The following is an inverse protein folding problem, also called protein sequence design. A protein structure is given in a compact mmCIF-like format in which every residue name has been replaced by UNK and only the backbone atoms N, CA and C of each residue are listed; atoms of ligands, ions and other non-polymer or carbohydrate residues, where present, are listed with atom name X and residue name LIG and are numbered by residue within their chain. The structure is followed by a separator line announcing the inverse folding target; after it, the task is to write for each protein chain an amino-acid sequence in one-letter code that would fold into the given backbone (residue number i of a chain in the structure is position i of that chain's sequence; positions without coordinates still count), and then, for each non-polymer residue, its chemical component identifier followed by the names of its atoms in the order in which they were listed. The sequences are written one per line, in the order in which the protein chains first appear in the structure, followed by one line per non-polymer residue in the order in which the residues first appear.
data_IF_024095137034
#
_entry.id   IF_024095137034
#
_cell.length_a   1.000
_cell.length_b   1.000
_cell.length_c   1.000
_cell.angle_alpha   90.00
_cell.angle_beta   90.00
_cell.angle_gamma   90.00
#
_symmetry.space_group_name_H-M   'P 1'
#
loop_
_entity.id
_entity.type
_entity.pdbx_description
1 polymer ?
#
# COMPACT_ATOMS: atom_id res chain seq x y z
N UNK A 1 14.51 26.32 4.17
CA UNK A 1 13.43 25.74 4.09
C UNK A 1 13.68 24.06 3.21
N UNK A 2 13.84 22.95 3.95
CA UNK A 2 14.40 21.81 3.30
C UNK A 2 12.97 20.79 3.76
N UNK A 3 12.11 20.85 2.99
CA UNK A 3 10.53 20.12 3.50
C UNK A 3 10.44 19.08 2.40
N UNK A 4 11.17 18.51 1.99
CA UNK A 4 11.33 17.41 0.87
C UNK A 4 11.90 16.17 0.71
N UNK A 5 12.23 15.61 2.49
CA UNK A 5 12.02 14.46 2.20
C UNK A 5 10.98 13.69 3.20
N UNK A 6 10.18 14.58 4.08
CA UNK A 6 9.33 14.04 4.44
C UNK A 6 8.07 14.18 3.89
N UNK A 7 7.49 14.59 2.17
CA UNK A 7 7.06 14.36 1.41
C UNK A 7 6.43 12.96 1.17
N UNK A 8 7.83 12.64 0.50
CA UNK A 8 7.49 11.08 -0.35
C UNK A 8 7.43 9.51 0.70
N UNK A 9 7.62 9.82 1.91
CA UNK A 9 7.29 8.57 2.58
C UNK A 9 5.99 8.46 3.09
N UNK A 10 5.03 9.61 3.04
CA UNK A 10 3.52 9.73 3.38
C UNK A 10 2.89 9.18 2.38
N UNK A 11 3.15 8.60 1.03
CA UNK A 11 2.63 8.17 0.03
C UNK A 11 1.89 7.07 0.75
N UNK A 12 0.12 6.99 0.47
CA UNK A 12 -0.41 5.96 0.13
C UNK A 12 0.22 5.22 -0.94
N UNK A 13 0.65 4.10 -1.09
CA UNK A 13 0.82 3.28 -2.38
C UNK A 13 1.56 3.58 -3.22
N UNK A 14 3.04 4.55 -3.34
CA UNK A 14 3.71 4.96 -5.02
C UNK A 14 3.69 3.99 -5.73
N UNK A 15 2.90 3.58 -6.63
CA UNK A 15 2.77 2.87 -8.21
C UNK A 15 3.71 3.61 -8.88
N UNK A 16 4.84 3.28 -9.22
CA UNK A 16 5.65 3.00 -10.53
C UNK A 16 5.38 1.82 -11.63
N UNK A 17 4.45 2.48 -12.19
CA UNK A 17 4.46 1.27 -13.51
C UNK A 17 4.80 1.37 -14.26
N UNK A 18 5.92 0.23 -14.90
CA UNK A 18 6.42 0.52 -15.64
C UNK A 18 7.72 -0.61 -15.60
N UNK A 19 7.48 -1.65 -15.15
CA UNK A 19 8.92 -2.66 -15.11
C UNK A 19 8.60 -4.07 -15.92
N UNK A 20 9.32 -4.22 -16.81
CA UNK A 20 9.14 -5.47 -17.85
C UNK A 20 9.22 -6.58 -17.10
N UNK A 21 9.12 -6.90 -16.13
CA UNK A 21 9.52 -8.34 -15.12
C UNK A 21 8.24 -9.08 -16.04
N UNK A 22 9.54 -10.55 -16.78
CA UNK A 22 8.22 -11.35 -17.15
C UNK A 22 7.03 -11.80 -16.16
N UNK A 23 5.80 -11.35 -16.34
CA UNK A 23 5.05 -11.85 -15.72
C UNK A 23 3.69 -12.79 -16.53
N UNK A 24 3.44 -14.15 -16.18
CA UNK A 24 2.79 -14.55 -17.17
C UNK A 24 1.49 -13.65 -17.48
N UNK A 25 0.72 -14.12 -18.30
CA UNK A 25 -0.37 -13.14 -18.53
C UNK A 25 -1.72 -13.49 -17.22
N UNK A 26 -1.52 -14.46 -16.93
CA UNK A 26 -2.08 -14.54 -15.58
C UNK A 26 -2.17 -14.07 -14.87
N UNK A 27 -1.31 -13.33 -13.99
CA UNK A 27 -0.93 -12.92 -12.69
C UNK A 27 -0.74 -11.23 -12.95
N UNK A 28 -0.78 -11.15 -11.98
CA UNK A 28 -0.15 -9.51 -11.56
C UNK A 28 0.83 -9.32 -10.49
N UNK A 29 2.40 -9.01 -11.43
CA UNK A 29 2.86 -9.23 -9.73
C UNK A 29 3.10 -7.80 -9.29
N UNK A 30 3.10 -8.24 -7.83
CA UNK A 30 2.88 -7.25 -6.85
C UNK A 30 4.25 -6.76 -6.09
N UNK A 31 4.76 -6.42 -5.76
CA UNK A 31 6.32 -5.85 -5.36
C UNK A 31 6.53 -4.83 -4.67
N UNK A 32 7.31 -5.06 -3.44
CA UNK A 32 7.14 -3.20 -2.80
C UNK A 32 8.38 -3.29 -1.70
N UNK A 33 8.25 -2.33 -1.11
CA UNK A 33 8.84 -2.12 0.74
C UNK A 33 7.81 -1.70 1.44
N UNK A 34 8.24 -2.54 2.82
CA UNK A 34 7.08 -1.43 3.59
C UNK A 34 8.22 -1.29 4.48
N UNK A 35 8.14 0.34 4.54
CA UNK A 35 8.89 1.04 5.77
C UNK A 35 8.10 1.25 7.36
N UNK A 36 8.72 0.64 8.38
CA UNK A 36 8.29 1.33 9.51
C UNK A 36 8.61 2.54 9.40
N UNK A 37 7.33 3.60 9.99
CA UNK A 37 7.36 5.07 9.57
C UNK A 37 7.53 5.26 11.26
N UNK A 38 8.11 6.79 11.69
CA UNK A 38 8.31 6.92 13.12
C UNK A 38 8.50 8.64 13.31
N UNK A 39 7.05 8.54 13.43
CA UNK A 39 6.70 10.53 12.87
C UNK A 39 7.51 10.92 14.22
N UNK A 40 7.60 11.16 14.82
CA UNK A 40 8.13 11.27 15.98
C UNK A 40 9.72 12.01 16.21
N UNK A 41 10.58 10.75 15.46
CA UNK A 41 12.01 10.96 14.82
C UNK A 41 11.74 11.38 13.73
N UNK A 42 10.65 11.96 12.98
CA UNK A 42 10.91 11.85 11.78
C UNK A 42 11.45 11.08 10.57
N UNK A 43 11.56 9.55 11.08
CA UNK A 43 12.36 8.66 10.59
C UNK A 43 11.71 7.08 9.90
N UNK A 44 12.63 6.84 9.07
CA UNK A 44 11.88 5.65 8.62
C UNK A 44 12.94 4.34 8.54
N UNK A 45 12.45 3.12 8.73
CA UNK A 45 13.38 1.91 9.04
C UNK A 45 12.83 0.87 7.93
N UNK A 46 13.39 0.44 7.77
CA UNK A 46 13.23 -1.21 7.04
C UNK A 46 11.63 -1.57 8.10
N UNK A 47 10.66 -1.90 7.44
CA UNK A 47 9.36 -2.69 8.15
C UNK A 47 9.41 -4.17 8.19
N UNK A 48 10.76 -4.85 9.08
CA UNK A 48 11.19 -6.23 8.89
C UNK A 48 9.89 -6.74 9.55
N UNK A 49 9.68 -7.87 9.20
CA UNK A 49 8.64 -9.11 9.10
C UNK A 49 7.66 -8.51 9.85
N UNK A 50 7.01 -7.96 9.20
CA UNK A 50 5.64 -7.11 8.56
C UNK A 50 4.63 -7.89 8.70
N UNK A 51 3.78 -8.52 8.80
CA UNK A 51 2.39 -9.41 8.24
C UNK A 51 1.82 -8.67 7.50
N UNK A 52 1.53 -9.35 6.37
CA UNK A 52 1.13 -8.87 4.91
C UNK A 52 -0.30 -9.89 4.70
N UNK A 53 -1.47 -9.85 4.12
CA UNK A 53 -2.41 -10.22 4.37
C UNK A 53 -3.22 -10.07 2.94
N UNK A 54 -3.75 -11.00 2.22
CA UNK A 54 -3.81 -10.93 0.76
C UNK A 54 -5.51 -11.40 0.73
N UNK A 55 -6.11 -11.18 0.56
CA UNK A 55 -7.63 -11.26 0.45
C UNK A 55 -8.52 -11.78 -0.97
N UNK A 56 -8.54 -12.52 -1.41
CA UNK A 56 -9.13 -12.24 -2.72
C UNK A 56 -11.28 -12.78 -2.61
N UNK A 57 -11.55 -12.03 -2.79
CA UNK A 57 -12.65 -12.35 -2.71
C UNK A 57 -13.64 -11.93 -1.36
N UNK A 58 -12.85 -11.44 -0.74
CA UNK A 58 -13.29 -11.18 0.62
C UNK A 58 -12.65 -12.47 1.61
N UNK A 59 -12.24 -13.76 0.93
CA UNK A 59 -11.31 -14.23 1.33
C UNK A 59 -10.01 -14.87 1.86
N UNK A 60 -9.58 -15.36 2.99
CA UNK A 60 -8.02 -15.17 3.11
C UNK A 60 -7.85 -16.18 1.93
N UNK A 61 -6.55 -15.59 1.07
CA UNK A 61 -6.05 -16.04 0.13
C UNK A 61 -4.00 -16.60 0.64
N UNK A 62 -3.38 -15.78 1.14
CA UNK A 62 -1.94 -16.09 1.49
C UNK A 62 -2.29 -14.90 2.76
N UNK A 63 -0.93 -15.41 3.60
CA UNK A 63 -0.42 -14.53 4.54
C UNK A 63 1.25 -15.01 4.73
N UNK A 64 2.16 -13.76 4.67
CA UNK A 64 3.25 -13.75 4.80
C UNK A 64 3.75 -12.78 5.32
N UNK A 65 4.91 -12.90 5.95
CA UNK A 65 5.80 -11.59 6.37
C UNK A 65 7.01 -11.03 5.57
N UNK A 66 7.21 -9.72 5.74
CA UNK A 66 8.07 -9.09 4.82
C UNK A 66 9.61 -9.63 5.17
N UNK A 67 10.53 -9.45 4.09
CA UNK A 67 12.19 -9.68 4.77
C UNK A 67 12.65 -8.56 5.36
N UNK A 68 13.83 -9.11 6.18
CA UNK A 68 14.80 -8.58 7.01
C UNK A 68 15.02 -6.72 5.91
N UNK A 69 14.63 -6.66 5.59
CA UNK A 69 14.83 -4.96 4.27
C UNK A 69 13.03 -4.67 3.92
N UNK A 70 12.50 -5.36 4.67
CA UNK A 70 10.98 -5.57 4.71
C UNK A 70 10.41 -5.18 3.10
N UNK A 71 10.81 -5.87 2.35
CA UNK A 71 10.88 -6.23 0.86
C UNK A 71 9.57 -7.37 1.18
N UNK A 72 8.74 -7.53 -0.27
CA UNK A 72 8.05 -8.61 -0.37
C UNK A 72 7.81 -8.66 -2.01
N UNK A 73 6.87 -9.76 -2.41
CA UNK A 73 6.90 -9.78 -3.96
C UNK A 73 5.56 -11.05 -3.74
N UNK A 74 4.97 -11.00 -4.81
CA UNK A 74 3.79 -12.15 -4.87
C UNK A 74 2.96 -11.97 -6.39
N UNK A 75 2.38 -13.11 -6.76
CA UNK A 75 1.40 -13.13 -8.05
C UNK A 75 0.14 -13.22 -7.65
N UNK A 76 -0.64 -12.53 -7.99
CA UNK A 76 -2.28 -12.39 -7.87
C UNK A 76 -2.72 -13.24 -9.67
N UNK A 77 -3.71 -13.94 -9.46
CA UNK A 77 -4.37 -14.04 -10.60
C UNK A 77 -5.24 -13.26 -10.77
N UNK A 78 -5.24 -13.07 -12.58
CA UNK A 78 -6.55 -11.43 -13.08
C UNK A 78 -7.62 -12.30 -12.68
N UNK A 79 -8.82 -11.47 -12.69
CA UNK A 79 -10.02 -11.92 -13.05
C UNK A 79 -10.86 -12.17 -11.56
N UNK A 80 -9.97 -11.26 -10.35
CA UNK A 80 -11.19 -11.38 -8.95
C UNK A 80 -10.55 -9.79 -8.38
N UNK A 81 -10.88 -9.44 -7.46
CA UNK A 81 -10.72 -8.83 -6.50
C UNK A 81 -9.50 -8.75 -5.61
N UNK A 82 -8.79 -8.12 -4.84
CA UNK A 82 -8.31 -8.51 -3.93
C UNK A 82 -7.73 -7.21 -2.65
N UNK A 83 -7.92 -7.35 -1.55
CA UNK A 83 -7.39 -6.47 -0.46
C UNK A 83 -6.89 -7.03 -0.17
N UNK A 84 -5.69 -5.91 0.17
CA UNK A 84 -3.93 -6.06 0.58
C UNK A 84 -3.62 -5.26 1.86
N UNK A 85 -3.73 -5.92 2.89
CA UNK A 85 -3.68 -5.94 4.64
C UNK A 85 -2.02 -5.59 4.90
N UNK A 86 -1.68 -4.69 5.67
CA UNK A 86 -0.20 -4.48 5.89
C UNK A 86 -0.07 -3.91 7.51
N UNK A 87 0.34 -4.99 8.02
CA UNK A 87 0.61 -3.81 9.53
C UNK A 87 -0.37 -4.30 10.56
N UNK A 88 -0.84 -5.46 10.22
CA UNK A 88 -1.43 -6.20 11.34
C UNK A 88 -0.50 -6.44 12.97
N UNK A 89 -1.04 -6.52 13.62
CA UNK A 89 -0.90 -6.81 15.42
C UNK A 89 -0.31 -5.49 16.13
N UNK A 90 0.79 -5.13 15.58
CA UNK A 90 1.87 -4.20 16.35
C UNK A 90 1.85 -2.52 15.31
N UNK A 91 1.12 -2.25 14.50
CA UNK A 91 1.18 -1.37 13.74
C UNK A 91 -0.44 -1.33 13.28
N UNK A 92 -0.67 0.56 12.98
CA UNK A 92 -2.59 0.61 12.07
C UNK A 92 -2.40 0.06 11.18
N UNK A 93 -3.22 -1.02 10.94
CA UNK A 93 -3.53 -1.79 9.63
C UNK A 93 -3.66 -0.88 8.56
N UNK A 94 -3.74 -1.14 7.34
CA UNK A 94 -3.29 -0.07 6.35
C UNK A 94 -4.20 -1.44 5.19
N UNK A 95 -4.81 -1.17 4.42
CA UNK A 95 -5.82 -1.09 3.09
C UNK A 95 -4.90 -0.90 2.22
N UNK A 96 -5.25 -2.20 0.46
CA UNK A 96 -4.74 -1.65 -1.05
C UNK A 96 -6.24 -2.57 -1.27
N UNK A 97 -6.55 -1.93 -2.26
CA UNK A 97 -7.81 -2.69 -3.12
C UNK A 97 -7.41 -2.64 -4.61
N UNK A 98 -7.36 -4.08 -4.84
CA UNK A 98 -6.86 -4.29 -6.46
C UNK A 98 -8.15 -5.10 -7.29
N UNK A 99 -8.39 -3.89 -8.32
CA UNK A 99 -9.76 -4.67 -8.93
C UNK A 99 -9.13 -5.36 -10.05
N UNK A 100 -9.23 -6.43 -10.29
CA UNK A 100 -8.00 -7.36 -11.46
C UNK A 100 -8.95 -7.79 -12.97
N UNK A 101 -9.96 -7.45 -12.77
CA UNK A 101 -11.14 -7.75 -13.80
C UNK A 101 -11.17 -7.62 -14.99
N UNK A 102 -10.34 -6.74 -15.20
CA UNK A 102 -10.74 -6.39 -17.01
C UNK A 102 -9.49 -6.86 -17.13
N UNK A 103 -8.73 -7.40 -16.83
CA UNK A 103 -7.48 -8.22 -17.28
C UNK A 103 -7.64 -9.27 -18.31
N UNK A 104 -8.73 -9.98 -18.20
CA UNK A 104 -8.62 -11.63 -18.64
C UNK A 104 -8.32 -11.57 -20.33
N UNK A 105 -8.38 -10.48 -20.87
CA UNK A 105 -7.92 -10.59 -21.74
C UNK A 105 -6.76 -10.08 -22.61
N UNK A 106 -5.98 -9.58 -21.72
CA UNK A 106 -4.68 -9.22 -22.46
C UNK A 106 -3.48 -9.66 -22.06
N UNK A 107 -2.42 -9.94 -23.19
CA UNK A 107 -1.39 -10.70 -22.96
C UNK A 107 -0.01 -10.48 -22.81
N UNK A 108 -0.32 -9.05 -21.71
CA UNK A 108 0.90 -8.65 -20.83
C UNK A 108 0.57 -8.81 -19.62
N UNK A 109 1.80 -9.07 -19.51
CA UNK A 109 2.02 -9.24 -18.01
C UNK A 109 2.00 -7.57 -17.23
N UNK A 110 1.32 -7.61 -16.23
CA UNK A 110 1.51 -6.75 -15.29
C UNK A 110 2.03 -6.65 -14.00
N UNK A 111 2.88 -5.46 -14.06
CA UNK A 111 3.52 -5.36 -12.36
C UNK A 111 2.78 -4.00 -11.97
N UNK A 112 2.60 -4.37 -10.43
CA UNK A 112 2.63 -3.34 -9.50
C UNK A 112 3.68 -2.73 -8.32
N UNK A 113 4.66 -1.46 -8.85
CA UNK A 113 5.31 -1.56 -7.25
C UNK A 113 4.02 -0.92 -6.60
N UNK A 114 4.38 -1.52 -4.95
CA UNK A 114 3.43 -0.97 -4.10
C UNK A 114 4.69 -0.89 -2.83
N UNK A 115 5.14 0.43 -2.67
CA UNK A 115 5.72 0.99 -1.71
C UNK A 115 4.87 1.60 -0.60
N UNK A 116 5.00 0.78 1.09
CA UNK A 116 4.09 0.80 2.29
C UNK A 116 4.89 1.30 3.46
N UNK A 117 4.17 2.56 4.01
CA UNK A 117 4.76 3.46 4.74
C UNK A 117 3.52 2.83 5.89
N UNK A 118 3.93 1.61 7.25
CA UNK A 118 3.47 1.53 8.55
C UNK A 118 3.75 2.44 9.57
N UNK A 119 2.71 2.60 10.66
CA UNK A 119 3.61 2.93 11.92
C UNK A 119 2.79 2.72 13.36
N UNK A 120 2.59 2.91 14.29
CA UNK A 120 2.48 2.06 15.16
C UNK A 120 1.39 3.31 15.98
N UNK A 121 0.33 2.71 16.08
CA UNK A 121 -0.78 3.18 16.42
C UNK A 121 -0.33 4.23 18.28
N UNK A 122 -0.87 5.52 18.11
CA UNK A 122 -0.65 6.50 19.11
C UNK A 122 -1.91 6.75 19.80
N UNK A 123 -1.79 6.58 21.31
CA UNK A 123 -2.63 6.97 22.26
C UNK A 123 -3.37 7.84 21.90
N UNK A 124 -4.37 8.31 21.72
CA UNK A 124 -5.49 9.37 22.07
C UNK A 124 -5.79 9.71 20.20
N UNK A 125 -5.35 9.24 19.47
CA UNK A 125 -5.79 9.17 18.15
C UNK A 125 -6.69 8.12 17.14
N UNK A 126 -7.54 8.60 16.49
CA UNK A 126 -8.26 8.18 15.92
C UNK A 126 -7.93 7.69 14.72
N UNK A 127 -8.18 6.31 14.26
CA UNK A 127 -7.53 5.40 13.30
C UNK A 127 -8.51 4.81 12.50
N UNK A 128 -9.62 4.76 13.10
CA UNK A 128 -11.15 4.29 12.12
C UNK A 128 -11.18 4.96 10.95
N UNK A 129 -10.76 5.54 10.18
CA UNK A 129 -10.84 6.19 8.93
C UNK A 129 -9.83 5.02 7.94
N UNK A 130 -8.59 4.36 8.35
CA UNK A 130 -8.08 3.59 7.86
C UNK A 130 -8.60 2.50 7.90
N UNK A 131 -9.45 1.53 8.67
CA UNK A 131 -10.75 0.48 7.64
C UNK A 131 -11.15 0.52 6.23
N UNK A 132 -11.30 2.05 5.58
CA UNK A 132 -11.31 1.89 4.86
C UNK A 132 -9.53 2.02 3.71
N UNK A 133 -10.10 1.51 2.51
CA UNK A 133 -8.47 1.35 1.87
C UNK A 133 -7.90 2.76 1.80
N UNK A 134 -6.35 2.49 1.79
CA UNK A 134 -5.76 3.97 1.56
C UNK A 134 -5.36 4.19 0.21
N UNK A 135 -5.46 3.58 -1.03
CA UNK A 135 -5.36 3.27 -2.11
C UNK A 135 -6.16 2.02 -2.75
N UNK A 136 -6.70 2.43 -4.06
CA UNK A 136 -7.53 1.51 -4.76
C UNK A 136 -6.84 1.38 -6.17
N UNK A 137 -6.79 0.58 -6.48
CA UNK A 137 -6.09 0.17 -8.02
C UNK A 137 -7.23 -0.55 -8.96
N UNK A 138 -7.19 -0.24 -9.93
CA UNK A 138 -7.85 -0.83 -11.19
C UNK A 138 -7.39 -0.50 -12.74
N UNK A 139 -7.48 -1.55 -13.37
CA UNK A 139 -6.91 -1.32 -15.10
C UNK A 139 -7.46 0.20 -15.62
N UNK A 140 -6.62 1.15 -16.10
CA UNK A 140 -6.84 2.28 -16.98
C UNK A 140 -6.81 1.73 -18.15
N UNK A 141 -8.26 1.40 -19.23
CA UNK A 141 -7.95 1.21 -20.66
C UNK A 141 -7.13 2.83 -21.20
N UNK A 142 -6.86 3.93 -20.84
CA UNK A 142 -6.24 5.03 -21.13
C UNK A 142 -4.65 4.47 -21.54
N UNK A 143 -4.39 4.00 -20.42
CA UNK A 143 -2.94 4.28 -19.76
C UNK A 143 -1.83 2.77 -20.15
N UNK A 144 -3.19 1.72 -20.37
CA UNK A 144 -3.05 0.10 -20.77
C UNK A 144 -2.28 -0.41 -19.73
N UNK A 145 -2.42 0.28 -18.05
CA UNK A 145 -2.00 -0.32 -17.15
C UNK A 145 -2.92 -0.50 -16.06
N UNK A 146 -2.50 -0.77 -14.83
CA UNK A 146 -3.28 -0.85 -13.65
C UNK A 146 -2.55 -0.12 -12.98
N UNK A 147 -3.63 1.38 -12.49
CA UNK A 147 -2.91 2.53 -11.80
C UNK A 147 -3.78 3.04 -10.97
N UNK A 148 -3.59 3.53 -10.15
CA UNK A 148 -4.54 3.87 -9.05
C UNK A 148 -5.95 5.20 -9.35
N UNK A 149 -6.91 4.65 -8.42
CA UNK A 149 -7.40 6.19 -8.43
C UNK A 149 -7.23 7.48 -8.01
N UNK A 150 -6.86 8.00 -8.72
CA UNK A 150 -6.41 9.44 -8.20
C UNK A 150 -7.01 10.02 -7.74
N UNK A 151 -8.77 10.66 -7.60
CA UNK A 151 -9.32 10.93 -7.24
C UNK A 151 -9.78 10.61 -5.58
N UNK A 152 -9.74 9.05 -5.67
CA UNK A 152 -9.73 8.58 -3.76
C UNK A 152 -8.45 8.57 -3.59
N UNK A 153 -7.05 8.15 -4.27
CA UNK A 153 -6.20 8.72 -3.45
C UNK A 153 -5.65 10.05 -2.99
N UNK A 154 -6.11 11.17 -4.08
CA UNK A 154 -6.38 13.13 -3.50
C UNK A 154 -6.69 13.16 -2.21
N UNK A 155 -8.26 12.40 -2.15
CA UNK A 155 -8.72 12.57 -0.99
C UNK A 155 -8.32 11.72 0.07
N UNK A 156 -7.67 10.60 0.04
CA UNK A 156 -7.04 9.84 1.61
C UNK A 156 -5.73 10.65 1.75
N UNK A 157 -5.07 10.81 0.75
CA UNK A 157 -3.66 11.64 1.03
C UNK A 157 -4.05 12.92 2.22
N UNK A 158 -5.37 13.60 1.35
CA UNK A 158 -5.65 14.75 2.97
C UNK A 158 -6.05 14.44 4.05
N UNK A 159 -6.77 12.97 4.15
CA UNK A 159 -6.92 12.33 5.43
C UNK A 159 -5.79 11.79 5.97
N UNK A 160 -4.54 11.12 5.41
CA UNK A 160 -3.22 10.86 6.71
C UNK A 160 -3.00 12.22 6.67
N UNK A 161 -2.45 13.21 5.81
CA UNK A 161 -2.03 14.19 6.23
C UNK A 161 -2.59 15.11 7.53
N UNK A 162 -3.90 15.03 7.90
CA UNK A 162 -4.75 15.73 8.99
C UNK A 162 -3.79 14.32 10.00
N UNK A 163 -4.33 12.95 9.98
CA UNK A 163 -3.54 12.01 10.78
C UNK A 163 -2.36 12.20 11.86
N UNK A 164 -1.62 12.78 10.37
CA UNK A 164 -0.20 12.79 10.92
C UNK A 164 0.06 14.29 11.69
N UNK A 165 -0.70 15.12 11.91
CA UNK A 165 -0.74 15.92 12.88
C UNK A 165 -1.14 16.03 13.89
N UNK A 166 -2.58 14.45 14.22
CA UNK A 166 -3.03 14.56 15.49
C UNK A 166 -1.78 13.54 15.87
N UNK A 167 -1.30 13.02 15.09
CA UNK A 167 -0.07 12.21 15.55
C UNK A 167 0.85 12.68 16.55
N UNK A 168 1.64 13.79 15.49
CA UNK A 168 2.66 14.57 16.11
C UNK A 168 2.20 15.62 17.27
N UNK A 169 1.15 15.85 17.64
CA UNK A 169 0.59 17.04 18.43
C UNK A 169 0.14 15.59 19.72
N UNK A 170 0.11 14.75 19.42
CA UNK A 170 -0.88 13.79 20.70
C UNK A 170 0.83 12.91 21.41
N UNK A 171 1.94 12.83 20.81
CA UNK A 171 3.10 12.38 21.05
C UNK A 171 4.12 13.35 21.19
N UNK A 172 3.63 14.69 21.54
CA UNK A 172 4.37 15.96 22.37
C UNK A 172 3.91 16.75 23.14
N UNK A 173 4.22 16.27 24.81
CA UNK A 173 3.39 17.89 25.40
C UNK A 173 3.82 19.23 24.60
#
# INVERSE_FOLDING_TARGET
MTATLLSMAFSAAVALTGSTRPVDNNHILIYGKVLEVIPQEMKEIPGESVQVMIYQEDELYVAFNTDDKGKYEFNLPVEHNYTIVFGTENYVAKRVTIDAHALSDRKTGHAVKLDMGIFKPVEGVDFSFLEAPIASFYFQQEVGQIAPDEDYSFKMAKQMRKCYKQILKASGT
#
